data_IF_723270571496
#
_entry.id   IF_723270571496
#
_cell.length_a   1.000
_cell.length_b   1.000
_cell.length_c   1.000
_cell.angle_alpha   90.00
_cell.angle_beta   90.00
_cell.angle_gamma   90.00
#
_symmetry.space_group_name_H-M   'P 1'
#
loop_
_entity.id
_entity.type
_entity.pdbx_description
1 polymer ?
#
# COMPACT_ATOMS: atom_id res chain seq x y z
N UNK A 1 12.26 14.43 17.04
CA UNK A 1 12.91 13.71 15.38
C UNK A 1 14.01 12.72 15.89
N UNK A 2 13.99 11.60 14.94
CA UNK A 2 14.72 10.67 15.54
C UNK A 2 16.12 10.87 14.49
N UNK A 3 17.06 10.72 14.61
CA UNK A 3 18.60 11.10 14.28
C UNK A 3 19.26 10.16 14.79
N UNK A 4 20.77 9.74 13.83
CA UNK A 4 20.44 9.20 12.43
C UNK A 4 19.40 8.60 11.82
N UNK A 5 18.83 8.68 10.45
CA UNK A 5 18.25 7.61 9.84
C UNK A 5 19.10 6.73 9.19
N UNK A 6 19.09 5.36 8.78
CA UNK A 6 19.96 4.76 7.78
C UNK A 6 19.93 5.04 6.48
N UNK A 7 19.36 6.06 5.75
CA UNK A 7 19.84 6.84 4.66
C UNK A 7 20.95 8.03 5.25
N UNK A 8 21.12 8.21 5.94
CA UNK A 8 22.06 9.38 6.77
C UNK A 8 23.06 8.92 7.32
N UNK A 9 23.30 7.51 7.56
CA UNK A 9 24.96 6.59 7.77
C UNK A 9 25.53 6.70 6.66
N UNK A 10 26.72 7.62 7.34
CA UNK A 10 28.20 7.11 6.38
C UNK A 10 29.16 5.73 6.79
N UNK A 11 29.93 5.54 5.77
CA UNK A 11 30.77 4.43 6.15
C UNK A 11 31.74 4.70 7.28
N UNK A 12 32.36 4.05 7.83
CA UNK A 12 33.54 4.37 9.09
C UNK A 12 33.32 5.72 9.94
N UNK A 13 32.09 5.81 10.16
CA UNK A 13 31.09 7.49 11.11
C UNK A 13 30.74 6.28 12.59
N UNK A 14 31.08 6.35 13.34
CA UNK A 14 30.63 5.46 14.75
C UNK A 14 28.95 6.38 14.28
N UNK A 15 28.02 5.56 14.54
CA UNK A 15 26.65 6.20 14.59
C UNK A 15 26.36 5.62 15.94
N UNK A 16 25.37 6.29 16.63
CA UNK A 16 24.36 5.90 17.51
C UNK A 16 22.69 6.12 17.42
N UNK A 17 22.02 5.34 16.95
CA UNK A 17 20.54 5.75 16.27
C UNK A 17 19.80 4.61 16.86
N UNK A 18 18.70 4.82 16.66
CA UNK A 18 17.31 4.04 17.42
C UNK A 18 16.72 3.28 15.64
N UNK A 19 16.47 1.98 15.72
CA UNK A 19 16.17 1.25 14.57
C UNK A 19 15.17 0.41 15.43
N UNK A 20 13.90 -0.37 14.32
CA UNK A 20 13.30 -1.50 14.89
C UNK A 20 14.17 -2.79 13.48
N UNK A 21 13.99 -4.09 14.97
CA UNK A 21 14.71 -5.31 14.48
C UNK A 21 13.26 -5.50 13.52
N UNK A 22 13.71 -5.64 12.21
CA UNK A 22 13.06 -6.16 10.58
C UNK A 22 13.45 -7.55 11.10
N UNK A 23 14.00 -8.17 11.52
CA UNK A 23 14.73 -9.99 11.34
C UNK A 23 15.88 -10.22 12.71
N UNK A 24 15.56 -11.30 12.73
CA UNK A 24 16.75 -11.38 14.14
C UNK A 24 16.92 -12.90 14.21
N UNK A 25 18.72 -13.14 13.47
CA UNK A 25 18.79 -14.49 13.59
C UNK A 25 19.98 -14.45 14.69
N UNK A 26 19.87 -15.53 15.54
CA UNK A 26 21.40 -16.27 16.27
C UNK A 26 21.90 -17.09 15.47
N UNK A 27 23.17 -16.95 15.12
CA UNK A 27 23.91 -17.83 14.19
C UNK A 27 25.75 -18.28 15.01
N UNK A 28 26.31 -19.29 14.62
CA UNK A 28 27.26 -19.26 15.20
C UNK A 28 28.84 -18.87 14.12
N UNK A 29 29.26 -18.35 14.88
CA UNK A 29 31.19 -18.26 14.73
C UNK A 29 31.67 -19.51 14.17
N UNK A 30 32.41 -19.47 13.02
CA UNK A 30 33.50 -20.86 13.27
C UNK A 30 33.97 -21.44 14.39
N UNK A 31 34.46 -20.34 15.37
CA UNK A 31 34.64 -20.60 17.01
C UNK A 31 33.77 -21.48 17.50
N UNK A 32 32.30 -21.61 17.43
CA UNK A 32 31.16 -22.11 17.69
C UNK A 32 30.54 -20.61 18.63
N UNK A 33 31.45 -19.99 19.28
CA UNK A 33 30.50 -18.56 19.63
C UNK A 33 29.35 -18.29 19.06
N UNK A 34 28.36 -17.78 19.65
CA UNK A 34 26.80 -17.25 18.92
C UNK A 34 27.85 -15.55 18.56
N UNK A 35 26.82 -14.93 17.09
CA UNK A 35 27.04 -13.88 16.66
C UNK A 35 25.33 -13.47 16.68
N UNK A 36 24.90 -12.19 16.91
CA UNK A 36 23.96 -11.81 16.41
C UNK A 36 23.54 -11.00 14.85
N UNK A 37 22.42 -11.63 14.03
CA UNK A 37 22.47 -11.53 12.04
C UNK A 37 21.16 -10.29 12.50
N UNK A 38 21.08 -9.30 12.33
CA UNK A 38 19.97 -8.53 12.54
C UNK A 38 20.07 -7.66 11.00
N UNK A 39 18.44 -7.50 10.68
CA UNK A 39 18.15 -6.36 9.72
C UNK A 39 17.14 -5.48 10.81
N UNK A 40 18.11 -4.06 10.79
CA UNK A 40 17.65 -2.97 11.40
C UNK A 40 16.96 -2.10 10.16
N UNK A 41 15.71 -1.81 10.56
CA UNK A 41 14.44 -0.72 9.72
C UNK A 41 14.23 0.67 10.43
N UNK A 42 13.98 1.18 9.43
CA UNK A 42 13.15 2.45 9.98
C UNK A 42 12.68 3.44 8.38
N UNK A 43 11.93 4.41 8.48
CA UNK A 43 11.12 5.09 7.02
C UNK A 43 12.03 4.87 5.81
N UNK A 44 13.30 5.16 6.19
CA UNK A 44 14.46 5.47 5.13
C UNK A 44 14.85 4.35 4.44
N UNK A 45 14.91 3.02 5.06
CA UNK A 45 15.25 1.54 4.11
C UNK A 45 15.43 0.74 5.49
N UNK A 46 16.42 -0.38 5.31
CA UNK A 46 16.42 -1.22 5.88
C UNK A 46 18.20 -1.41 5.26
N UNK A 47 18.70 -2.34 6.83
CA UNK A 47 20.27 -2.14 6.82
C UNK A 47 20.20 -3.37 7.25
N UNK A 48 21.36 -4.32 6.74
CA UNK A 48 21.89 -5.16 7.03
C UNK A 48 23.24 -4.87 8.54
N UNK A 49 22.55 -5.54 10.21
CA UNK A 49 23.42 -5.37 11.33
C UNK A 49 24.24 -6.83 12.13
N UNK A 50 25.77 -6.54 12.26
CA UNK A 50 26.08 -7.72 12.35
C UNK A 50 26.78 -7.16 14.53
N UNK A 51 26.63 -8.29 15.31
CA UNK A 51 26.93 -8.25 16.47
C UNK A 51 27.96 -9.52 16.83
N UNK A 52 29.25 -9.17 16.65
CA UNK A 52 30.18 -10.49 17.08
C UNK A 52 30.60 -10.58 18.39
N UNK A 53 30.39 -9.61 19.38
CA UNK A 53 31.32 -9.55 20.27
C UNK A 53 30.12 -9.13 21.66
N UNK A 54 30.12 -9.68 23.02
CA UNK A 54 28.71 -9.41 24.25
C UNK A 54 27.48 -9.98 23.57
N UNK A 55 27.73 -10.63 22.71
CA UNK A 55 26.14 -11.43 22.53
C UNK A 55 25.01 -12.51 23.39
N UNK A 56 26.15 -12.91 24.09
CA UNK A 56 25.41 -13.32 25.51
C UNK A 56 24.68 -12.61 26.20
N UNK A 57 24.98 -11.65 26.55
CA UNK A 57 24.01 -10.39 27.75
C UNK A 57 22.93 -9.64 26.83
N UNK A 58 23.04 -9.70 25.28
CA UNK A 58 21.85 -8.86 24.96
C UNK A 58 21.01 -9.79 24.36
N UNK A 59 21.13 -10.65 23.65
CA UNK A 59 21.11 -11.93 22.46
C UNK A 59 19.14 -12.21 22.87
N UNK A 60 18.85 -12.26 24.24
CA UNK A 60 17.82 -12.86 24.78
C UNK A 60 16.73 -11.57 25.31
N UNK A 61 17.58 -9.95 25.95
CA UNK A 61 16.59 -8.94 25.77
C UNK A 61 15.77 -8.53 25.19
N UNK A 62 15.61 -9.01 23.81
CA UNK A 62 14.52 -8.47 22.93
C UNK A 62 14.31 -9.16 21.68
N UNK A 63 13.05 -9.38 20.96
CA UNK A 63 12.83 -10.16 19.94
C UNK A 63 13.14 -9.27 18.52
N UNK A 64 12.47 -9.69 17.65
CA UNK A 64 11.79 -9.46 16.06
C UNK A 64 10.91 -8.37 16.28
N UNK A 65 10.90 -7.16 15.81
CA UNK A 65 10.03 -6.40 15.98
C UNK A 65 9.78 -5.24 16.66
N UNK A 66 11.15 -5.57 17.83
CA UNK A 66 11.26 -4.63 19.11
C UNK A 66 11.73 -3.37 18.60
N UNK A 67 11.72 -2.12 18.99
CA UNK A 67 12.86 -1.00 18.80
C UNK A 67 13.95 -1.47 20.19
N UNK A 68 15.19 -0.97 19.37
CA UNK A 68 16.34 -0.64 19.84
C UNK A 68 16.54 0.30 19.37
N UNK A 69 18.21 0.66 20.85
CA UNK A 69 18.74 2.10 20.67
C UNK A 69 20.26 0.95 19.92
N UNK A 70 20.98 1.64 19.07
CA UNK A 70 22.12 0.75 19.01
C UNK A 70 23.21 1.75 18.84
N UNK A 71 24.87 1.49 19.20
CA UNK A 71 25.92 2.11 18.49
C UNK A 71 26.57 1.02 18.35
N UNK A 72 26.91 1.57 16.88
CA UNK A 72 27.61 0.88 15.61
C UNK A 72 28.66 1.45 14.92
N UNK A 73 29.02 1.08 14.16
CA UNK A 73 30.13 1.27 12.84
C UNK A 73 29.52 0.86 11.49
N UNK A 74 28.92 1.84 10.75
CA UNK A 74 28.80 0.96 9.47
C UNK A 74 29.84 0.76 8.46
N UNK A 75 29.77 -0.20 7.84
CA UNK A 75 30.75 -0.43 7.02
C UNK A 75 30.41 -0.92 5.63
N UNK A 76 31.23 -0.89 4.37
CA UNK A 76 30.52 -1.45 3.36
C UNK A 76 31.58 -2.63 3.16
N UNK A 77 30.60 -3.76 3.26
CA UNK A 77 30.74 -5.28 2.88
C UNK A 77 29.74 -5.81 1.72
N UNK A 78 30.59 -6.26 0.34
CA UNK A 78 29.41 -7.19 -0.57
C UNK A 78 29.13 -5.69 -1.56
N UNK A 79 29.74 -4.64 -1.45
CA UNK A 79 29.01 -3.38 -1.83
C UNK A 79 27.64 -3.11 -1.24
N UNK A 80 27.43 -3.13 -0.27
CA UNK A 80 26.49 -3.12 0.48
C UNK A 80 26.66 -2.53 1.85
N UNK A 81 25.79 -1.24 2.51
CA UNK A 81 26.24 -0.71 4.06
C UNK A 81 25.69 -2.12 5.07
N UNK A 82 26.63 -2.02 5.42
CA UNK A 82 26.29 -3.01 6.75
C UNK A 82 26.60 -2.13 8.13
N UNK A 83 26.21 -2.61 9.44
CA UNK A 83 26.03 -1.94 10.47
C UNK A 83 27.25 -2.89 11.69
N UNK A 84 28.25 -3.03 11.74
CA UNK A 84 28.89 -3.69 12.96
C UNK A 84 28.23 -2.85 14.35
N UNK A 85 27.74 -3.66 14.89
CA UNK A 85 26.99 -3.24 16.36
C UNK A 85 27.95 -3.53 17.61
N UNK A 86 28.61 -2.42 18.51
CA UNK A 86 28.82 -2.81 19.60
C UNK A 86 28.36 -2.51 20.95
N UNK A 87 26.99 -2.06 20.75
CA UNK A 87 25.74 -1.48 22.19
C UNK A 87 24.69 -1.84 21.40
N UNK A 88 24.12 -2.36 22.32
CA UNK A 88 21.91 -2.59 22.13
C UNK A 88 21.56 -2.80 22.98
N UNK A 89 20.40 -1.68 23.48
CA UNK A 89 19.54 -1.16 24.08
C UNK A 89 18.29 -1.36 23.48
N UNK A 90 17.37 -2.36 24.08
CA UNK A 90 16.02 -2.14 23.75
C UNK A 90 15.23 -0.95 24.67
N UNK A 91 14.58 -0.61 23.80
CA UNK A 91 13.38 0.49 24.05
C UNK A 91 12.07 0.22 24.16
N UNK A 92 11.43 1.11 25.19
CA UNK A 92 9.87 0.75 25.58
C UNK A 92 9.23 1.69 24.16
N UNK A 93 7.94 1.21 23.53
CA UNK A 93 6.83 1.66 22.65
C UNK A 93 6.83 3.07 22.82
N UNK A 94 7.05 3.42 24.12
CA UNK A 94 6.29 4.81 24.88
C UNK A 94 7.40 5.82 24.22
N UNK A 95 8.88 5.64 24.16
CA UNK A 95 9.96 6.06 24.02
C UNK A 95 10.28 6.51 22.61
N UNK A 96 9.53 6.19 21.06
CA UNK A 96 9.48 6.07 19.83
C UNK A 96 8.31 6.90 18.95
N UNK A 97 8.81 7.33 18.08
CA UNK A 97 7.50 7.58 17.20
C UNK A 97 7.46 7.25 16.11
N UNK A 98 6.42 6.39 16.39
CA UNK A 98 5.96 5.47 14.87
C UNK A 98 6.51 6.05 13.96
N UNK A 99 5.89 7.17 13.27
CA UNK A 99 5.97 7.97 12.27
C UNK A 99 8.12 7.73 11.77
N UNK A 100 9.11 7.63 12.70
CA UNK A 100 10.18 7.41 12.60
C UNK A 100 10.47 6.10 11.47
N UNK A 101 10.25 5.49 11.58
CA UNK A 101 9.91 4.07 11.71
C UNK A 101 9.16 3.56 10.62
N UNK A 102 8.01 3.77 10.19
CA UNK A 102 7.15 3.52 9.10
C UNK A 102 6.55 4.33 8.09
N UNK A 103 6.66 4.35 6.60
CA UNK A 103 6.54 5.36 6.30
C UNK A 103 4.87 5.95 6.65
N UNK A 104 4.76 7.41 6.30
CA UNK A 104 3.39 8.32 6.62
C UNK A 104 2.60 9.11 5.88
N UNK A 105 1.63 9.19 5.52
CA UNK A 105 0.82 10.06 4.77
C UNK A 105 1.54 11.51 5.21
N UNK A 106 2.16 12.35 3.81
CA UNK A 106 2.72 14.07 4.53
C UNK A 106 1.49 14.65 4.91
N UNK A 107 -0.09 14.03 4.43
CA UNK A 107 -0.95 15.22 5.21
C UNK A 107 -1.04 14.98 6.92
N UNK A 108 -1.51 15.93 7.84
CA UNK A 108 -1.54 15.74 9.24
C UNK A 108 -3.18 14.90 9.12
N UNK A 109 -2.74 14.07 9.77
CA UNK A 109 -3.97 12.77 10.41
C UNK A 109 -4.96 13.58 11.02
N UNK A 110 -4.98 14.75 12.00
CA UNK A 110 -6.15 15.19 12.80
C UNK A 110 -6.86 16.31 11.87
N UNK A 111 -5.90 17.01 10.79
CA UNK A 111 -6.56 17.59 9.83
C UNK A 111 -7.59 16.75 8.45
N UNK A 112 -7.08 15.52 8.32
CA UNK A 112 -7.96 14.97 7.47
C UNK A 112 -9.18 14.08 8.49
N UNK A 113 -8.49 13.94 9.98
CA UNK A 113 -9.96 13.35 9.92
C UNK A 113 -11.25 14.21 10.52
N UNK A 114 -10.64 15.88 10.29
CA UNK A 114 -11.89 17.10 10.51
C UNK A 114 -12.06 17.24 8.91
N UNK A 115 -11.73 16.39 7.84
CA UNK A 115 -12.42 16.39 6.85
C UNK A 115 -13.08 15.48 6.40
N UNK A 116 -12.54 14.34 7.21
CA UNK A 116 -13.78 13.29 6.91
C UNK A 116 -15.13 13.35 7.58
N UNK A 117 -14.88 14.37 8.64
CA UNK A 117 -15.91 14.63 9.90
C UNK A 117 -16.96 15.44 9.27
N UNK A 118 -16.37 17.03 8.00
CA UNK A 118 -17.18 17.36 7.28
C UNK A 118 -17.54 16.99 6.11
N UNK A 119 -17.35 15.82 5.49
CA UNK A 119 -18.15 14.86 4.94
C UNK A 119 -19.14 14.28 5.66
N UNK A 120 -19.41 13.42 6.68
CA UNK A 120 -19.99 13.43 7.66
C UNK A 120 -21.27 14.00 7.51
N UNK A 121 -21.25 15.31 8.17
CA UNK A 121 -21.62 16.21 8.93
C UNK A 121 -22.88 16.78 7.22
N UNK A 122 -22.68 16.78 6.26
CA UNK A 122 -23.13 17.26 5.26
C UNK A 122 -23.77 16.18 4.46
N UNK A 123 -23.95 14.83 4.80
CA UNK A 123 -25.02 13.94 4.55
C UNK A 123 -26.31 14.52 5.09
N UNK A 124 -27.01 14.14 4.06
CA UNK A 124 -28.43 14.69 4.08
C UNK A 124 -29.50 13.45 5.01
N UNK A 125 -29.27 12.33 4.41
CA UNK A 125 -29.94 11.30 4.77
C UNK A 125 -29.62 11.28 6.73
N UNK A 126 -30.51 11.03 7.33
CA UNK A 126 -30.53 10.99 8.86
C UNK A 126 -29.78 9.72 8.75
N UNK A 127 -30.36 8.94 9.04
CA UNK A 127 -29.82 7.28 9.05
C UNK A 127 -28.61 7.32 8.82
N UNK A 128 -28.22 7.32 7.81
CA UNK A 128 -26.46 7.12 7.23
C UNK A 128 -25.77 7.99 7.87
N UNK A 129 -26.10 9.30 8.39
CA UNK A 129 -25.58 10.22 9.35
C UNK A 129 -25.00 9.78 10.38
N UNK A 130 -26.36 9.09 10.93
CA UNK A 130 -25.79 8.60 12.40
C UNK A 130 -25.34 7.70 12.59
N UNK A 131 -25.57 6.97 11.70
CA UNK A 131 -24.66 5.67 11.40
C UNK A 131 -23.33 6.19 11.21
N UNK A 132 -22.77 6.94 10.30
CA UNK A 132 -20.90 7.26 10.37
C UNK A 132 -20.89 7.79 11.85
N UNK A 133 -22.05 8.57 12.01
CA UNK A 133 -21.61 9.61 13.53
C UNK A 133 -20.86 8.70 14.88
N UNK A 134 -21.75 7.27 14.79
CA UNK A 134 -21.76 6.10 15.39
C UNK A 134 -20.36 5.27 15.70
N UNK A 135 -19.88 5.64 14.15
CA UNK A 135 -18.55 5.23 14.29
C UNK A 135 -17.39 6.10 14.24
N UNK A 136 -17.88 7.05 14.16
CA UNK A 136 -16.32 8.46 14.13
C UNK A 136 -16.61 9.26 15.46
N UNK A 137 -17.92 9.12 16.02
CA UNK A 137 -17.96 9.60 17.94
C UNK A 137 -17.18 8.06 18.74
N UNK A 138 -16.81 7.10 18.44
CA UNK A 138 -16.47 6.29 18.53
C UNK A 138 -14.72 6.47 18.91
N UNK A 139 -14.32 6.50 20.55
CA UNK A 139 -12.78 7.60 20.58
C UNK A 139 -12.16 6.12 20.20
N UNK A 140 -11.89 4.80 19.99
CA UNK A 140 -10.95 3.52 19.79
C UNK A 140 -10.92 3.77 18.25
N UNK A 141 -12.53 3.51 17.71
CA UNK A 141 -12.67 3.69 16.33
C UNK A 141 -12.05 5.04 15.67
N UNK A 142 -12.06 6.06 16.39
CA UNK A 142 -11.84 7.36 15.77
C UNK A 142 -9.87 7.26 16.22
N UNK A 143 -9.61 6.76 16.92
CA UNK A 143 -7.81 6.97 16.94
C UNK A 143 -7.53 5.90 16.05
N UNK A 144 -7.90 4.77 15.98
CA UNK A 144 -7.53 3.73 14.99
C UNK A 144 -7.35 4.05 13.52
N UNK A 145 -8.80 4.67 12.92
CA UNK A 145 -8.84 5.45 11.66
C UNK A 145 -7.92 6.25 11.30
N UNK A 146 -7.49 7.24 12.24
CA UNK A 146 -6.01 8.05 11.74
C UNK A 146 -4.92 7.71 11.35
N UNK A 147 -4.51 6.51 12.28
CA UNK A 147 -3.50 5.87 12.02
C UNK A 147 -3.38 5.05 11.25
N UNK A 148 -4.64 4.24 10.86
CA UNK A 148 -4.11 2.59 10.16
C UNK A 148 -3.68 2.96 8.64
N UNK A 149 -2.97 1.92 7.92
CA UNK A 149 -2.61 1.88 6.58
C UNK A 149 -3.68 0.93 5.84
N UNK A 150 -4.10 1.59 4.63
CA UNK A 150 -4.68 1.12 3.91
C UNK A 150 -4.10 -0.12 3.43
N UNK A 151 -3.24 -1.04 3.64
CA UNK A 151 -2.92 -1.86 3.36
C UNK A 151 -1.74 -2.46 3.82
N UNK A 152 -1.19 -3.48 3.43
CA UNK A 152 0.17 -4.59 4.32
C UNK A 152 1.24 -3.65 3.26
N UNK A 153 1.42 -3.24 1.90
CA UNK A 153 2.43 -3.38 1.10
C UNK A 153 2.06 -2.85 0.09
N UNK A 154 0.81 -2.63 -0.41
CA UNK A 154 0.24 -2.25 -2.17
C UNK A 154 0.05 -0.56 -1.81
N UNK A 155 -1.08 -0.37 -2.32
CA UNK A 155 -1.74 1.10 -2.16
C UNK A 155 -1.39 1.68 -0.69
N UNK A 156 -1.19 2.87 -0.63
CA UNK A 156 -1.38 3.48 1.14
C UNK A 156 -0.88 2.51 2.13
N UNK A 157 0.24 2.07 1.92
CA UNK A 157 0.58 1.19 2.95
C UNK A 157 1.34 1.90 3.61
N UNK A 158 0.91 3.17 4.33
CA UNK A 158 1.75 3.75 5.37
C UNK A 158 0.14 4.53 5.81
N UNK A 159 1.16 4.92 7.69
CA UNK A 159 0.44 5.15 8.80
C UNK A 159 -0.81 6.12 7.74
N UNK A 160 -2.02 6.60 8.52
CA UNK A 160 -2.88 7.01 8.41
C UNK A 160 -3.01 7.01 6.52
N UNK A 161 -3.05 5.99 6.09
CA UNK A 161 -3.21 5.62 4.53
C UNK A 161 -4.16 5.46 4.04
N UNK A 162 -5.37 4.64 5.18
CA UNK A 162 -6.70 4.41 5.30
C UNK A 162 -7.62 5.45 4.85
N UNK A 163 -7.32 6.27 5.97
CA UNK A 163 -8.01 7.63 6.00
C UNK A 163 -7.81 8.62 4.19
N UNK A 164 -6.29 8.63 4.21
CA UNK A 164 -6.38 9.25 3.16
C UNK A 164 -6.73 8.84 1.67
N UNK A 165 -6.85 7.32 1.56
CA UNK A 165 -7.58 6.89 0.59
C UNK A 165 -8.89 7.51 0.59
N UNK A 166 -9.43 7.18 1.64
CA UNK A 166 -11.07 6.91 1.93
C UNK A 166 -11.39 8.63 1.49
N UNK A 167 -10.84 9.52 1.84
CA UNK A 167 -10.64 10.93 1.39
C UNK A 167 -10.45 11.53 -0.13
N UNK A 168 -9.47 10.76 -0.71
CA UNK A 168 -9.53 10.53 -2.09
C UNK A 168 -10.47 10.06 -2.63
N UNK A 169 -11.44 8.86 -2.26
CA UNK A 169 -12.44 8.48 -2.82
C UNK A 169 -13.53 9.71 -2.73
N UNK A 170 -13.93 10.41 -1.82
CA UNK A 170 -14.87 10.65 -1.48
C UNK A 170 -14.90 12.20 -2.01
N UNK A 171 -13.44 12.35 -2.36
CA UNK A 171 -13.88 13.60 -3.81
C UNK A 171 -14.38 12.85 -4.98
N UNK A 172 -13.87 11.96 -5.34
CA UNK A 172 -13.73 11.38 -6.52
C UNK A 172 -15.83 10.95 -6.72
N UNK A 173 -16.10 10.45 -5.34
CA UNK A 173 -17.70 10.13 -5.42
C UNK A 173 -18.30 10.96 -5.60
N UNK A 174 -18.03 12.63 -5.01
CA UNK A 174 -18.76 13.34 -5.23
C UNK A 174 -18.82 14.63 -6.65
N UNK A 175 -17.66 13.94 -7.11
CA UNK A 175 -17.47 14.60 -8.92
C UNK A 175 -18.41 13.53 -9.48
N UNK A 176 -18.46 12.16 -9.53
CA UNK A 176 -19.14 11.15 -10.27
C UNK A 176 -20.36 10.90 -10.03
N UNK A 177 -20.79 11.56 -9.04
CA UNK A 177 -22.27 10.97 -8.78
C UNK A 177 -22.85 12.53 -8.95
N UNK A 178 -22.22 13.62 -9.08
CA UNK A 178 -22.88 14.84 -9.78
C UNK A 178 -23.26 14.46 -11.61
N UNK A 179 -22.39 13.78 -12.11
CA UNK A 179 -22.23 13.61 -13.51
C UNK A 179 -23.31 12.29 -13.95
N UNK A 180 -23.60 11.04 -12.57
CA UNK A 180 -25.06 10.12 -12.53
C UNK A 180 -25.77 10.55 -11.72
N UNK A 181 -26.95 11.31 -12.72
CA UNK A 181 -28.16 11.93 -12.15
C UNK A 181 -29.07 11.04 -11.37
N UNK A 182 -28.67 9.03 -11.16
CA UNK A 182 -29.40 8.71 -10.25
C UNK A 182 -28.71 7.65 -9.03
N UNK A 183 -27.39 8.32 -8.85
CA UNK A 183 -26.63 7.87 -7.90
C UNK A 183 -27.13 8.52 -6.57
N UNK A 184 -27.48 7.85 -5.68
CA UNK A 184 -27.49 8.58 -4.17
C UNK A 184 -26.29 8.55 -3.60
N UNK A 185 -26.05 10.01 -3.97
CA UNK A 185 -24.57 10.83 -3.10
C UNK A 185 -24.51 10.14 -1.57
N UNK A 186 -25.38 10.30 -0.61
CA UNK A 186 -25.24 9.91 0.62
C UNK A 186 -24.91 8.43 0.84
N UNK A 187 -25.92 7.65 0.12
CA UNK A 187 -25.50 5.86 0.06
C UNK A 187 -23.94 6.06 -0.29
N UNK A 188 -23.32 6.32 -1.47
CA UNK A 188 -22.68 5.98 -2.22
C UNK A 188 -20.90 6.78 -1.18
N UNK A 189 -21.46 8.25 -0.66
CA UNK A 189 -20.53 8.13 0.25
C UNK A 189 -20.36 7.66 1.53
N UNK A 190 -21.46 7.01 1.97
CA UNK A 190 -21.09 5.98 3.41
C UNK A 190 -20.62 4.47 2.99
N UNK A 191 -21.29 4.19 1.67
CA UNK A 191 -20.17 2.95 1.08
C UNK A 191 -18.37 3.73 1.25
N UNK A 192 -18.24 4.15 0.90
CA UNK A 192 -16.64 5.04 0.75
C UNK A 192 -16.14 5.33 1.86
N UNK A 193 -16.32 5.91 2.82
CA UNK A 193 -16.41 5.66 4.00
C UNK A 193 -16.23 4.74 5.08
N UNK A 194 -17.14 3.41 4.99
CA UNK A 194 -17.27 1.68 5.63
C UNK A 194 -16.64 1.22 4.80
N UNK A 195 -16.21 0.85 3.46
CA UNK A 195 -15.85 -0.11 2.55
C UNK A 195 -14.70 -0.99 3.50
N UNK A 196 -13.98 0.03 3.90
CA UNK A 196 -12.80 -0.78 4.41
C UNK A 196 -12.35 -0.21 6.05
N UNK A 197 -13.35 -0.24 6.89
CA UNK A 197 -13.14 0.02 7.89
C UNK A 197 -12.96 -0.88 8.64
N UNK A 198 -13.13 -2.01 8.45
CA UNK A 198 -12.46 -3.42 8.96
C UNK A 198 -11.34 -3.51 9.22
N UNK A 199 -10.64 -2.81 8.29
CA UNK A 199 -9.10 -2.46 8.34
C UNK A 199 -8.15 -1.99 9.54
N UNK A 200 -8.74 -1.27 10.35
CA UNK A 200 -8.73 -0.63 11.57
C UNK A 200 -8.47 -1.85 12.64
N UNK A 201 -8.88 -2.72 12.75
CA UNK A 201 -8.89 -4.17 13.06
C UNK A 201 -8.01 -5.75 12.12
N UNK A 202 -8.19 -5.40 11.30
CA UNK A 202 -7.67 -6.36 9.99
C UNK A 202 -6.30 -6.69 10.14
N UNK A 203 -5.21 -4.89 10.22
CA UNK A 203 -4.19 -4.72 10.66
C UNK A 203 -3.30 -4.59 11.68
N UNK A 204 -2.61 -5.07 12.36
CA UNK A 204 -1.31 -4.64 13.28
C UNK A 204 -0.67 -3.49 12.43
N UNK A 205 -0.32 -2.25 13.21
CA UNK A 205 0.60 -1.45 12.44
C UNK A 205 1.49 -1.02 13.78
N UNK A 206 1.19 -1.59 14.94
CA UNK A 206 2.22 -0.86 16.02
C UNK A 206 3.72 -1.24 16.11
N UNK A 207 4.11 -2.46 15.21
CA UNK A 207 5.66 -2.33 14.95
C UNK A 207 6.04 -3.05 13.82
N UNK A 208 4.75 -3.76 13.06
CA UNK A 208 5.10 -3.52 11.66
C UNK A 208 3.65 -3.59 11.08
N UNK A 209 3.41 -3.92 9.39
CA UNK A 209 2.22 -4.11 8.98
C UNK A 209 2.31 -5.05 8.73
N UNK A 210 1.36 -5.96 9.77
CA UNK A 210 1.16 -7.15 9.58
C UNK A 210 -0.58 -7.42 9.57
N UNK A 211 -1.34 -8.99 8.98
CA UNK A 211 -1.86 -9.34 9.78
C UNK A 211 -2.16 -9.23 10.97
N UNK A 212 -3.47 -9.13 12.06
CA UNK A 212 -3.52 -10.15 13.35
C UNK A 212 -4.11 -11.14 13.21
N UNK A 213 -4.28 -11.80 13.86
CA UNK A 213 -4.75 -13.55 14.33
C UNK A 213 -6.13 -13.05 13.66
N UNK A 214 -7.57 -12.61 13.93
CA UNK A 214 -8.74 -12.08 13.61
C UNK A 214 -8.90 -11.81 11.94
N UNK A 215 -7.77 -11.26 11.51
CA UNK A 215 -7.64 -10.02 10.32
C UNK A 215 -7.28 -11.58 8.91
N UNK A 216 -6.47 -12.30 9.89
CA UNK A 216 -5.71 -13.34 8.79
C UNK A 216 -7.39 -14.23 8.65
N UNK A 217 -8.12 -14.72 9.38
CA UNK A 217 -9.46 -15.64 9.38
C UNK A 217 -10.50 -15.16 9.03
N UNK A 218 -10.63 -13.95 9.36
CA UNK A 218 -12.27 -13.57 8.71
C UNK A 218 -11.86 -12.20 7.80
N UNK A 219 -11.06 -11.37 7.76
CA UNK A 219 -10.39 -10.37 6.53
C UNK A 219 -11.27 -9.32 6.55
N UNK A 220 -10.92 -7.42 6.54
CA UNK A 220 -11.45 -7.02 6.67
C UNK A 220 -12.98 -6.59 6.16
N UNK A 221 -13.44 -7.31 5.19
CA UNK A 221 -14.98 -6.94 4.99
C UNK A 221 -16.07 -7.84 5.87
N UNK A 222 -15.44 -8.85 6.49
CA UNK A 222 -16.50 -9.73 7.40
C UNK A 222 -16.40 -8.98 8.49
N UNK A 223 -14.59 -8.08 8.75
CA UNK A 223 -15.03 -7.30 10.35
C UNK A 223 -15.72 -6.38 10.33
N UNK A 224 -15.90 -5.25 8.85
CA UNK A 224 -16.90 -4.08 8.54
C UNK A 224 -18.05 -4.43 8.96
N UNK A 225 -18.93 -5.25 8.44
CA UNK A 225 -19.85 -6.01 8.94
C UNK A 225 -20.36 -5.93 10.10
N UNK A 226 -19.61 -6.99 10.67
CA UNK A 226 -20.04 -6.92 12.26
C UNK A 226 -20.15 -5.45 12.80
N UNK A 227 -19.30 -4.76 12.34
CA UNK A 227 -18.72 -3.38 12.63
C UNK A 227 -20.64 -2.30 12.99
N UNK A 228 -20.33 -2.61 11.41
CA UNK A 228 -22.30 -2.02 11.04
C UNK A 228 -23.17 -2.49 11.71
N UNK A 229 -23.17 -3.80 11.89
CA UNK A 229 -24.40 -4.54 12.64
C UNK A 229 -24.34 -3.96 14.61
N UNK A 230 -23.34 -4.04 15.10
CA UNK A 230 -22.99 -3.51 16.15
C UNK A 230 -23.43 -2.00 16.71
N UNK A 231 -22.60 -1.47 15.25
CA UNK A 231 -23.15 0.32 15.60
C UNK A 231 -24.62 0.56 15.37
N UNK A 232 -25.23 -0.07 14.43
CA UNK A 232 -26.31 0.19 13.75
C UNK A 232 -27.92 -0.32 14.65
N UNK A 233 -27.66 -1.01 16.02
CA UNK A 233 -28.32 -1.14 17.02
C UNK A 233 -28.14 0.41 17.77
N UNK A 234 -27.13 1.07 17.57
CA UNK A 234 -27.06 2.57 18.44
C UNK A 234 -27.84 4.12 17.90
N UNK A 235 -28.49 3.26 16.58
CA UNK A 235 -29.01 4.17 15.47
C UNK A 235 -30.68 4.08 15.65
N UNK A 236 -31.61 4.47 16.44
CA UNK A 236 -33.00 4.51 16.53
C UNK A 236 -33.79 4.43 15.17
N UNK A 237 -34.36 3.03 15.15
CA UNK A 237 -35.15 3.49 14.00
C UNK A 237 -34.47 3.06 13.06
N UNK A 238 -33.29 2.74 12.56
CA UNK A 238 -32.67 2.72 11.12
C UNK A 238 -33.23 1.40 10.00
N UNK A 239 -33.56 2.16 8.94
CA UNK A 239 -34.43 1.02 7.98
C UNK A 239 -34.17 -0.14 7.43
N UNK A 240 -34.21 -1.18 7.25
CA UNK A 240 -33.43 -2.86 7.59
C UNK A 240 -33.36 -2.22 5.98
N UNK A 241 -33.98 -2.18 5.38
CA UNK A 241 -33.73 -2.05 3.74
C UNK A 241 -32.38 -1.20 3.43
N UNK A 242 -32.36 -0.41 3.97
CA UNK A 242 -31.21 0.52 3.63
C UNK A 242 -29.49 0.09 4.51
N UNK A 243 -29.87 -0.79 5.59
CA UNK A 243 -28.63 -1.21 6.17
C UNK A 243 -28.55 -2.64 5.05
N UNK A 244 -28.85 -3.05 4.60
CA UNK A 244 -28.96 -4.20 3.44
C UNK A 244 -28.03 -3.22 2.21
N UNK A 245 -28.71 -2.70 1.69
CA UNK A 245 -27.67 -1.63 0.60
C UNK A 245 -26.46 -1.39 1.40
N UNK A 246 -26.43 -0.54 2.85
CA UNK A 246 -24.69 -0.51 3.16
C UNK A 246 -24.13 -1.52 3.31
N UNK A 247 -24.53 -2.61 3.81
CA UNK A 247 -24.16 -3.85 3.90
C UNK A 247 -23.28 -4.38 2.64
N UNK A 248 -24.01 -4.29 1.68
CA UNK A 248 -24.09 -5.09 0.14
C UNK A 248 -22.60 -3.76 -0.66
N UNK A 249 -22.80 -2.59 -0.35
CA UNK A 249 -21.94 -1.90 -0.51
C UNK A 249 -20.21 -2.47 0.00
N UNK A 250 -20.40 -2.93 1.06
CA UNK A 250 -19.14 -3.52 1.76
C UNK A 250 -19.03 -4.72 1.17
N UNK A 251 -20.01 -5.66 1.31
CA UNK A 251 -19.49 -7.09 1.05
C UNK A 251 -19.49 -7.42 -0.77
N UNK A 252 -19.57 -6.25 -1.56
CA UNK A 252 -19.25 -6.29 -2.75
C UNK A 252 -17.76 -5.67 -3.44
N UNK A 253 -17.15 -4.41 -2.98
CA UNK A 253 -16.34 -3.54 -3.36
C UNK A 253 -15.46 -3.87 -4.15
N UNK A 254 -14.87 -4.99 -3.56
CA UNK A 254 -13.97 -5.90 -4.52
C UNK A 254 -14.43 -6.24 -6.15
N UNK A 255 -15.26 -6.17 -6.29
CA UNK A 255 -16.46 -6.09 -7.62
C UNK A 255 -16.32 -7.51 -8.07
N UNK A 256 -15.27 -8.58 -7.81
CA UNK A 256 -15.09 -9.96 -8.38
C UNK A 256 -14.87 -11.03 -7.58
N UNK A 257 -15.58 -11.86 -7.73
CA UNK A 257 -15.42 -12.96 -6.34
C UNK A 257 -13.75 -13.34 -6.51
N UNK A 258 -12.85 -13.32 -7.63
CA UNK A 258 -11.77 -13.46 -7.88
C UNK A 258 -10.61 -12.84 -6.91
N UNK A 259 -11.18 -11.86 -6.71
CA UNK A 259 -10.65 -10.81 -5.74
C UNK A 259 -11.01 -10.88 -4.45
N UNK A 260 -12.19 -11.78 -3.86
CA UNK A 260 -12.30 -12.20 -2.88
C UNK A 260 -13.41 -11.58 -2.18
N UNK A 261 -14.13 -10.69 -3.14
CA UNK A 261 -15.09 -10.31 -2.78
C UNK A 261 -16.51 -11.31 -2.40
N UNK A 262 -16.97 -11.21 -1.36
CA UNK A 262 -18.74 -12.30 -0.97
C UNK A 262 -19.58 -12.05 -2.38
N UNK A 263 -19.64 -11.02 -2.32
CA UNK A 263 -20.65 -10.78 -4.06
C UNK A 263 -20.40 -9.49 -4.77
N UNK A 264 -20.79 -9.86 -6.23
CA UNK A 264 -20.98 -8.69 -6.70
C UNK A 264 -21.53 -7.81 -6.81
N UNK A 265 -21.06 -5.78 -7.24
CA UNK A 265 -21.72 -5.35 -6.97
C UNK A 265 -23.46 -5.24 -8.25
N UNK A 266 -24.83 -5.32 -7.03
CA UNK A 266 -25.94 -5.28 -7.65
C UNK A 266 -26.35 -3.97 -7.99
N UNK A 267 -26.08 -2.95 -7.65
CA UNK A 267 -26.79 -1.90 -7.85
C UNK A 267 -25.74 -0.36 -8.26
N UNK A 268 -26.12 0.80 -8.68
CA UNK A 268 -25.37 1.95 -9.71
C UNK A 268 -24.09 2.05 -8.73
N UNK A 269 -24.53 2.81 -7.14
CA UNK A 269 -23.82 3.01 -6.25
C UNK A 269 -22.36 2.03 -5.70
N UNK A 270 -23.09 1.03 -5.38
CA UNK A 270 -22.37 -0.27 -5.26
C UNK A 270 -20.95 -0.59 -6.18
N UNK A 271 -21.36 -0.54 -7.96
CA UNK A 271 -20.91 -0.55 -8.53
C UNK A 271 -19.83 0.84 -8.99
N UNK A 272 -20.36 1.86 -8.87
CA UNK A 272 -18.97 2.93 -8.75
C UNK A 272 -18.21 3.26 -7.11
N UNK A 273 -18.85 2.49 -6.56
CA UNK A 273 -17.82 2.09 -5.55
C UNK A 273 -17.00 1.16 -5.74
N UNK A 274 -17.04 0.29 -6.33
CA UNK A 274 -15.86 -0.84 -6.34
C UNK A 274 -15.24 -0.02 -7.90
N UNK A 275 -15.49 0.82 -8.81
CA UNK A 275 -14.74 1.51 -9.63
C UNK A 275 -13.66 2.17 -9.20
N UNK A 276 -14.34 3.37 -8.43
CA UNK A 276 -13.52 3.79 -7.72
C UNK A 276 -12.27 3.59 -6.95
N UNK A 277 -12.72 2.52 -5.67
CA UNK A 277 -11.73 1.94 -5.23
C UNK A 277 -10.68 1.46 -5.60
N UNK A 278 -11.67 1.05 -6.88
CA UNK A 278 -10.04 0.16 -7.71
C UNK A 278 -9.25 0.78 -8.90
N UNK A 279 -9.90 2.14 -8.69
CA UNK A 279 -9.17 3.30 -9.54
C UNK A 279 -7.83 3.93 -8.55
N UNK A 280 -8.39 4.29 -7.75
CA UNK A 280 -7.50 5.55 -6.54
C UNK A 280 -6.65 3.75 -6.23
N UNK A 281 -6.39 3.16 -5.96
CA UNK A 281 -5.54 2.07 -5.66
C UNK A 281 -4.70 1.64 -6.39
N UNK A 282 -4.96 1.50 -7.90
CA UNK A 282 -3.74 1.38 -9.06
C UNK A 282 -3.02 2.61 -9.24
N UNK A 283 -4.06 3.88 -9.21
CA UNK A 283 -3.42 5.21 -9.66
C UNK A 283 -1.64 5.38 -8.25
N UNK A 284 -2.63 5.14 -7.17
CA UNK A 284 -1.47 5.20 -5.92
C UNK A 284 -0.17 4.06 -6.05
N UNK A 285 -0.75 3.06 -6.65
CA UNK A 285 0.20 2.01 -6.92
C UNK A 285 1.45 1.99 -8.19
N UNK A 286 0.81 2.61 -9.19
CA UNK A 286 1.55 3.40 -10.32
C UNK A 286 2.26 4.55 -9.89
N UNK A 287 1.99 5.30 -8.97
CA UNK A 287 2.82 6.56 -8.54
C UNK A 287 3.79 6.15 -7.71
N UNK A 288 3.53 4.56 -6.55
CA UNK A 288 4.49 4.34 -6.00
C UNK A 288 5.57 3.68 -6.34
N UNK A 289 4.91 3.17 -7.32
CA UNK A 289 6.20 2.18 -8.60
C UNK A 289 7.01 3.24 -9.35
N UNK A 290 6.81 4.34 -10.18
CA UNK A 290 7.41 5.38 -10.18
C UNK A 290 8.17 6.15 -9.78
N UNK A 291 7.62 6.30 -8.33
CA UNK A 291 8.68 7.11 -7.68
C UNK A 291 9.75 6.38 -6.56
N UNK A 292 9.65 5.14 -6.24
CA UNK A 292 10.50 4.15 -6.16
C UNK A 292 12.11 3.89 -6.76
N UNK A 293 11.28 3.73 -8.29
CA UNK A 293 12.41 3.57 -8.97
C UNK A 293 12.74 4.85 -9.97
N UNK A 294 12.70 6.00 -9.54
CA UNK A 294 12.82 7.63 -10.06
C UNK A 294 14.52 7.12 -10.51
N UNK A 295 15.37 6.94 -9.25
CA UNK A 295 16.83 6.84 -9.29
C UNK A 295 17.59 6.32 -10.21
N UNK A 296 16.68 5.21 -10.44
CA UNK A 296 17.23 3.95 -11.62
C UNK A 296 16.98 3.99 -13.13
N UNK A 297 18.05 4.08 -13.61
CA UNK A 297 18.52 4.34 -15.13
C UNK A 297 17.34 3.51 -16.11
N UNK A 298 16.85 4.43 -16.99
CA UNK A 298 16.20 3.89 -18.31
C UNK A 298 14.55 4.49 -17.95
N UNK A 299 13.72 4.22 -19.19
CA UNK A 299 12.08 5.02 -19.12
C UNK A 299 11.29 4.14 -18.57
N UNK A 300 11.66 3.00 -18.00
CA UNK A 300 10.66 2.10 -17.67
C UNK A 300 10.83 1.66 -16.16
N UNK A 301 10.40 1.35 -15.16
CA UNK A 301 10.23 0.81 -14.07
C UNK A 301 10.57 -0.86 -14.27
N UNK A 302 10.45 -1.35 -12.93
CA UNK A 302 10.99 -3.18 -12.71
C UNK A 302 9.01 -3.45 -12.82
N UNK A 303 8.94 -4.42 -13.77
CA UNK A 303 7.75 -5.35 -13.80
C UNK A 303 6.92 -5.32 -12.23
N UNK A 304 5.72 -4.90 -12.25
CA UNK A 304 4.81 -4.59 -11.16
C UNK A 304 3.82 -6.12 -11.24
N UNK A 305 3.72 -7.02 -10.34
CA UNK A 305 2.98 -7.88 -10.29
C UNK A 305 0.97 -7.45 -9.98
N UNK A 306 1.07 -6.61 -9.47
CA UNK A 306 -0.33 -5.99 -9.01
C UNK A 306 -0.78 -5.14 -9.64
N UNK A 307 0.08 -4.81 -10.85
CA UNK A 307 0.01 -3.61 -12.14
C UNK A 307 -0.24 -4.53 -13.39
N UNK A 308 0.30 -5.74 -13.36
CA UNK A 308 0.61 -7.00 -14.56
C UNK A 308 1.35 -6.42 -15.42
N UNK A 309 2.01 -5.14 -14.77
CA UNK A 309 2.85 -4.13 -16.14
C UNK A 309 4.40 -3.61 -15.49
N UNK A 310 5.01 -2.89 -16.73
CA UNK A 310 5.77 -2.20 -16.60
C UNK A 310 5.56 -0.80 -16.53
N UNK A 311 5.41 0.14 -15.42
CA UNK A 311 5.20 2.00 -15.99
C UNK A 311 6.28 2.58 -16.35
N UNK A 312 5.92 3.36 -17.60
CA UNK A 312 6.43 4.50 -17.78
C UNK A 312 6.93 5.71 -17.25
N UNK A 313 8.06 6.12 -16.96
CA UNK A 313 8.60 7.08 -16.39
C UNK A 313 8.60 8.59 -17.06
N UNK A 314 7.42 9.02 -17.56
CA UNK A 314 6.59 9.94 -18.74
C UNK A 314 8.08 11.29 -18.07
N UNK A 315 7.75 11.90 -17.37
CA UNK A 315 8.88 13.04 -17.42
C UNK A 315 10.32 12.75 -17.44
N UNK A 316 10.75 11.44 -17.33
CA UNK A 316 12.32 11.17 -18.21
C UNK A 316 12.01 10.75 -19.45
N UNK A 317 11.08 9.91 -19.61
CA UNK A 317 11.31 9.86 -21.33
C UNK A 317 10.85 11.41 -22.06
N UNK A 318 10.57 12.25 -21.52
CA UNK A 318 10.06 13.23 -21.95
C UNK A 318 11.06 14.40 -22.28
N UNK A 319 12.08 14.45 -20.73
CA UNK A 319 13.09 14.81 -20.60
C UNK A 319 14.14 14.78 -22.03
N UNK A 320 14.12 13.43 -22.27
CA UNK A 320 15.68 13.04 -22.97
C UNK A 320 15.20 13.34 -24.61
N UNK A 321 13.96 13.84 -24.60
CA UNK A 321 13.56 14.18 -26.32
C UNK A 321 13.97 15.66 -26.40
N UNK A 322 14.57 16.59 -25.51
CA UNK A 322 15.01 18.11 -25.17
C UNK A 322 16.29 18.45 -25.35
N UNK A 323 17.15 16.85 -25.14
CA UNK A 323 18.79 16.74 -24.80
C UNK A 323 18.85 16.74 -26.21
N UNK A 324 18.30 15.81 -27.45
CA UNK A 324 18.18 15.66 -28.83
C UNK A 324 18.11 16.67 -29.79
N UNK A 325 17.97 18.07 -29.71
CA UNK A 325 18.30 18.78 -30.59
C UNK A 325 19.68 18.48 -31.34
N UNK A 326 19.05 18.34 -33.19
CA UNK A 326 20.29 17.88 -34.06
C UNK A 326 21.57 18.90 -33.85
N UNK A 327 22.47 18.32 -33.71
CA UNK A 327 24.09 18.59 -34.24
C UNK A 327 23.72 17.97 -35.66
N UNK A 328 23.69 18.93 -36.81
CA UNK A 328 23.99 18.48 -37.74
C UNK A 328 24.90 17.58 -38.67
N UNK A 329 24.12 16.66 -38.88
CA UNK A 329 24.82 15.39 -39.43
C UNK A 329 25.83 15.65 -40.98
N UNK A 330 27.33 15.15 -41.15
CA UNK A 330 27.73 15.57 -42.19
C UNK A 330 27.41 14.23 -43.29
N UNK A 331 26.88 14.82 -44.52
CA UNK A 331 26.35 13.78 -45.49
C UNK A 331 27.15 12.98 -45.51
N UNK A 332 27.11 11.66 -45.75
CA UNK A 332 27.45 10.69 -45.98
C UNK A 332 27.41 10.25 -47.50
N UNK A 333 28.21 10.12 -48.27
CA UNK A 333 27.89 9.62 -49.91
C UNK A 333 26.84 8.53 -50.04
N UNK A 334 26.12 8.45 -50.76
CA UNK A 334 25.48 7.26 -51.05
C UNK A 334 26.49 5.98 -51.94
N UNK A 335 26.59 4.64 -51.59
CA UNK A 335 26.66 3.97 -52.35
C UNK A 335 25.60 2.40 -52.64
N UNK A 336 25.62 2.15 -53.85
CA UNK A 336 23.67 1.59 -54.55
C UNK A 336 24.01 0.29 -53.57
N UNK A 337 22.16 0.24 -53.57
CA UNK A 337 21.80 -0.69 -52.52
C UNK A 337 21.92 -1.77 -53.78
N UNK A 338 22.04 -2.85 -53.04
CA UNK A 338 21.89 -4.55 -53.53
C UNK A 338 20.35 -5.06 -53.37
N UNK A 339 20.22 -5.41 -54.37
CA UNK A 339 18.75 -6.26 -54.48
C UNK A 339 17.96 -7.35 -53.47
N UNK A 340 16.70 -7.52 -52.60
CA UNK A 340 16.32 -8.67 -51.68
C UNK A 340 16.51 -9.61 -52.39
N UNK A 341 16.98 -10.68 -51.45
CA UNK A 341 16.44 -12.06 -51.92
C UNK A 341 15.16 -12.46 -51.22
N UNK A 342 14.68 -13.19 -51.89
CA UNK A 342 13.21 -13.92 -51.77
C UNK A 342 12.74 -14.83 -50.19
N UNK A 343 11.75 -13.95 -49.76
CA UNK A 343 11.00 -14.61 -48.15
C UNK A 343 10.12 -15.85 -48.50
N UNK A 344 10.72 -17.03 -48.22
CA UNK A 344 9.45 -18.29 -47.83
C UNK A 344 8.57 -17.93 -47.23
N UNK A 345 7.46 -18.16 -47.31
CA UNK A 345 5.97 -18.28 -46.59
C UNK A 345 6.41 -18.70 -44.72
N UNK A 346 6.46 -18.18 -44.06
CA UNK A 346 6.26 -18.78 -42.50
C UNK A 346 5.10 -19.16 -41.94
N UNK A 347 4.73 -20.77 -41.28
CA UNK A 347 3.83 -20.80 -41.26
C UNK A 347 2.89 -20.42 -40.24
N UNK A 348 1.50 -20.00 -40.04
CA UNK A 348 1.14 -19.44 -39.25
C UNK A 348 1.07 -20.24 -38.06
N UNK A 349 1.14 -19.35 -36.62
CA UNK A 349 1.55 -19.44 -35.36
C UNK A 349 0.13 -20.28 -34.44
N UNK A 350 0.14 -21.34 -33.60
CA UNK A 350 -1.26 -21.63 -33.29
C UNK A 350 -1.92 -20.26 -32.49
N UNK A 351 -3.07 -20.42 -32.36
CA UNK A 351 -4.02 -19.78 -31.73
C UNK A 351 -4.05 -19.62 -30.54
N UNK A 352 -4.38 -18.55 -29.49
CA UNK A 352 -4.39 -18.36 -28.00
C UNK A 352 -5.35 -19.20 -27.95
N UNK A 353 -5.48 -19.60 -26.62
CA UNK A 353 -6.64 -20.28 -25.84
C UNK A 353 -8.01 -19.76 -25.64
N UNK A 354 -7.65 -18.77 -25.62
CA UNK A 354 -8.97 -17.60 -25.76
C UNK A 354 -9.42 -18.12 -27.21
N UNK A 355 -8.90 -17.70 -28.37
CA UNK A 355 -9.86 -17.80 -29.54
C UNK A 355 -10.48 -19.09 -29.52
N UNK A 356 -9.93 -20.33 -28.97
CA UNK A 356 -10.44 -22.03 -29.38
C UNK A 356 -12.01 -21.73 -27.83
N UNK A 357 -11.80 -20.95 -26.91
CA UNK A 357 -12.79 -20.51 -26.34
C UNK A 357 -13.80 -19.91 -26.42
N UNK A 358 -13.68 -19.12 -27.49
CA UNK A 358 -14.50 -18.03 -28.46
C UNK A 358 -14.96 -18.97 -29.25
N UNK A 359 -14.80 -19.72 -29.88
CA UNK A 359 -15.50 -20.07 -30.96
C UNK A 359 -16.48 -21.45 -30.68
N UNK A 360 -16.16 -22.24 -29.36
CA UNK A 360 -16.68 -23.11 -28.89
C UNK A 360 -18.17 -22.32 -28.13
N UNK A 361 -18.29 -21.07 -27.81
CA UNK A 361 -19.03 -20.26 -27.14
C UNK A 361 -20.78 -19.69 -28.26
N UNK A 362 -19.84 -19.35 -29.57
CA UNK A 362 -20.16 -19.61 -30.74
C UNK A 362 -21.28 -20.19 -31.24
N UNK A 363 -20.57 -21.68 -31.13
CA UNK A 363 -21.58 -22.85 -32.02
C UNK A 363 -22.47 -23.69 -31.29
N UNK A 364 -22.39 -23.36 -29.91
CA UNK A 364 -23.59 -24.34 -28.89
C UNK A 364 -25.03 -23.38 -28.65
N UNK A 365 -25.50 -23.80 -29.82
CA UNK A 365 -26.89 -23.36 -29.88
C UNK A 365 -27.78 -23.98 -29.48
N UNK A 366 -28.73 -24.38 -28.65
CA UNK A 366 -29.70 -25.97 -28.81
C UNK A 366 -30.90 -25.58 -29.78
#
# INVERSE_FOLDING_TARGET
MKNPYISDLQPDQMATGVFLVAAKDIRQKKSGDPFLSLILADKSGEMDAKMWDNVVEVMDTFERDAFIRVRGLPQIFQNKLQLTLHKVQPLPDSEVELGDFFPASKRDAGEMFAELNAHVDAIGNPHLRALLRAFLDDPEIARRYRIAPAGKSIHHAWLSGLIEHVLSLCALAKVTAKHYADIDEDLLLTGVILHDIGKIYELSYDRSFAYTTEGQLLGHIVMAMRMVDEKVRMVPAFPPKLLLLVQHLIASHHGTLEFGSPKVPSFPEALLLHHLDNLDSKMETMRGLIEKDVRIAGHWTGFSSALDRSALKKARFLSDETASSPASSPAVSAAPAAAPAPVSPSKPANGSPFAEKLNLALHTKP
#
